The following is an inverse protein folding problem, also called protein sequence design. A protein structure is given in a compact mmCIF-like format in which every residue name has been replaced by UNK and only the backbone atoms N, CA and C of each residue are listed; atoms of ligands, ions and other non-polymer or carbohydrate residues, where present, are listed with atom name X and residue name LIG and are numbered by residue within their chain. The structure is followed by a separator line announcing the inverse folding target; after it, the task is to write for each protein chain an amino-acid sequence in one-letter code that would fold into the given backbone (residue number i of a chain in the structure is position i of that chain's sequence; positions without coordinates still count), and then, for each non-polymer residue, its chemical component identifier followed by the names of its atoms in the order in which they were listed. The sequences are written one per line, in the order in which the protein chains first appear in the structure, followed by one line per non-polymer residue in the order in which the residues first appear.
data_IF_810997834273
#
_entry.id   IF_810997834273
#
_cell.length_a   1.000
_cell.length_b   1.000
_cell.length_c   1.000
_cell.angle_alpha   90.00
_cell.angle_beta   90.00
_cell.angle_gamma   90.00
#
_symmetry.space_group_name_H-M   'P 1'
#
loop_
_entity.id
_entity.type
_entity.pdbx_description
1 polymer ?
#
# COMPACT_ATOMS: atom_id res chain seq x y z
N UNK A 1 -17.61 -29.77 -1.94
CA UNK A 1 -17.39 -30.95 -1.26
C UNK A 1 -18.64 -31.28 -0.46
N UNK A 2 -17.87 -31.79 0.93
CA UNK A 2 -18.44 -32.06 2.10
C UNK A 2 -19.30 -30.62 2.96
N UNK A 3 -18.41 -29.42 2.25
CA UNK A 3 -18.80 -28.51 2.85
C UNK A 3 -20.21 -27.38 1.95
N UNK A 4 -20.41 -28.07 1.05
CA UNK A 4 -21.60 -27.54 -0.21
C UNK A 4 -20.71 -26.53 -0.55
N UNK A 5 -19.33 -26.41 -0.91
CA UNK A 5 -18.42 -25.01 -1.97
C UNK A 5 -18.17 -26.24 -3.10
N UNK A 6 -18.44 -25.49 -4.42
CA UNK A 6 -18.14 -26.02 -5.89
C UNK A 6 -16.73 -25.05 -6.11
N UNK A 7 -16.19 -26.33 -6.46
CA UNK A 7 -14.97 -26.14 -7.81
C UNK A 7 -14.85 -26.06 -8.88
N UNK A 8 -14.98 -25.61 -9.82
CA UNK A 8 -14.79 -25.71 -11.11
C UNK A 8 -13.30 -26.03 -11.76
N UNK A 9 -13.19 -27.24 -11.71
CA UNK A 9 -12.07 -27.49 -12.89
C UNK A 9 -11.82 -27.62 -14.44
N UNK A 10 -11.22 -26.69 -14.80
CA UNK A 10 -10.62 -26.67 -16.10
C UNK A 10 -9.58 -27.28 -16.57
N UNK A 11 -10.00 -28.37 -17.85
CA UNK A 11 -9.04 -29.76 -17.75
C UNK A 11 -8.36 -29.65 -19.29
N UNK A 12 -7.61 -28.61 -20.35
CA UNK A 12 -7.57 -28.56 -21.14
C UNK A 12 -5.73 -29.68 -21.91
N UNK A 13 -6.36 -30.64 -22.32
CA UNK A 13 -5.33 -31.27 -22.79
C UNK A 13 -5.26 -31.17 -24.59
N UNK A 14 -3.83 -31.46 -24.87
CA UNK A 14 -3.18 -32.09 -25.56
C UNK A 14 -3.26 -33.28 -26.21
N UNK A 15 -4.19 -33.49 -27.00
CA UNK A 15 -3.77 -35.27 -27.82
C UNK A 15 -3.10 -35.53 -28.74
N UNK A 16 -2.14 -34.16 -29.32
CA UNK A 16 -1.48 -34.18 -30.14
C UNK A 16 0.31 -34.56 -30.33
N UNK A 17 0.78 -35.18 -30.67
CA UNK A 17 2.20 -34.94 -30.84
C UNK A 17 2.98 -33.31 -31.38
N UNK A 18 2.13 -32.48 -31.78
CA UNK A 18 2.65 -31.42 -32.36
C UNK A 18 2.06 -30.33 -31.05
N UNK A 19 2.59 -29.01 -30.87
CA UNK A 19 2.31 -27.79 -30.79
C UNK A 19 1.07 -27.81 -30.96
N UNK A 20 -0.16 -27.28 -30.41
CA UNK A 20 -1.39 -26.79 -30.93
C UNK A 20 -1.75 -25.69 -30.27
N UNK A 21 -2.33 -24.50 -30.40
CA UNK A 21 -3.08 -23.45 -30.32
C UNK A 21 -4.94 -23.90 -30.20
N UNK A 22 -5.45 -23.32 -28.98
CA UNK A 22 -6.61 -23.51 -29.14
C UNK A 22 -7.36 -22.22 -28.49
N UNK A 23 -8.70 -22.49 -29.05
CA UNK A 23 -9.79 -20.71 -28.41
C UNK A 23 -10.64 -21.79 -27.88
N UNK A 24 -10.41 -21.55 -26.77
CA UNK A 24 -11.97 -21.94 -25.90
C UNK A 24 -13.00 -20.94 -25.43
N UNK A 25 -14.44 -21.44 -25.81
CA UNK A 25 -15.79 -20.79 -25.08
C UNK A 25 -15.63 -21.14 -23.88
N UNK A 26 -15.19 -19.74 -22.84
CA UNK A 26 -15.19 -19.86 -21.83
C UNK A 26 -16.26 -18.73 -21.50
N UNK A 27 -17.03 -18.18 -22.33
CA UNK A 27 -17.45 -17.13 -21.75
C UNK A 27 -19.12 -17.12 -20.66
N UNK A 28 -19.43 -18.25 -20.50
CA UNK A 28 -20.13 -18.62 -19.16
C UNK A 28 -19.22 -18.40 -17.85
N UNK A 29 -17.90 -18.11 -17.79
CA UNK A 29 -17.33 -18.25 -16.98
C UNK A 29 -16.16 -16.74 -16.95
N UNK A 30 -17.29 -15.62 -17.51
CA UNK A 30 -16.60 -14.25 -17.40
C UNK A 30 -16.31 -13.84 -16.32
N UNK A 31 -15.21 -13.32 -15.66
CA UNK A 31 -14.87 -12.65 -14.93
C UNK A 31 -13.68 -13.91 -13.52
N UNK A 32 -14.15 -14.79 -14.07
CA UNK A 32 -13.07 -16.25 -13.38
C UNK A 32 -12.06 -15.79 -14.42
N UNK A 33 -10.95 -16.28 -12.74
CA UNK A 33 -9.09 -16.53 -13.16
C UNK A 33 -8.92 -18.29 -13.24
N UNK A 34 -8.32 -18.48 -14.56
CA UNK A 34 -7.98 -19.67 -14.38
C UNK A 34 -6.36 -19.39 -13.57
N UNK A 35 -6.88 -20.85 -12.44
CA UNK A 35 -5.14 -20.94 -11.72
C UNK A 35 -4.93 -22.26 -11.81
N UNK A 36 -3.91 -22.19 -12.67
CA UNK A 36 -3.00 -23.61 -12.80
C UNK A 36 -2.41 -24.30 -11.21
N UNK A 37 -2.93 -25.89 -10.71
CA UNK A 37 -3.58 -26.63 -10.00
C UNK A 37 -2.01 -27.20 -9.81
N UNK A 38 -0.39 -27.75 -10.45
CA UNK A 38 0.33 -27.87 -10.44
C UNK A 38 1.06 -26.77 -9.79
N UNK A 39 1.57 -25.94 -10.55
CA UNK A 39 2.47 -24.82 -9.93
C UNK A 39 2.13 -23.33 -9.16
N UNK A 40 -0.07 -23.50 -9.25
CA UNK A 40 -0.27 -21.94 -8.59
C UNK A 40 -0.55 -21.17 -9.49
N UNK A 41 0.08 -20.62 -10.32
CA UNK A 41 0.08 -19.95 -11.52
C UNK A 41 -1.18 -19.32 -11.98
N UNK A 42 -1.34 -18.21 -11.96
CA UNK A 42 -3.24 -17.31 -12.27
C UNK A 42 -2.48 -16.90 -13.88
N UNK A 43 -3.56 -17.01 -14.77
CA UNK A 43 -3.51 -16.92 -15.81
C UNK A 43 -4.61 -15.15 -16.02
N UNK A 44 -4.40 -14.81 -17.67
CA UNK A 44 -5.54 -13.40 -17.68
C UNK A 44 -6.84 -14.32 -17.13
N UNK A 45 -7.81 -13.16 -16.71
CA UNK A 45 -9.25 -13.66 -16.00
C UNK A 45 -9.79 -13.63 -17.41
N UNK A 46 -10.86 -14.70 -17.69
CA UNK A 46 -11.66 -15.00 -18.89
C UNK A 46 -12.81 -14.06 -19.23
N UNK A 47 -12.80 -13.51 -20.40
CA UNK A 47 -13.54 -11.97 -20.71
C UNK A 47 -14.88 -13.02 -21.38
N UNK A 48 -15.44 -11.66 -22.15
CA UNK A 48 -16.40 -12.53 -22.82
C UNK A 48 -15.81 -12.56 -24.95
N UNK A 49 -14.53 -12.67 -24.86
CA UNK A 49 -13.92 -13.57 -26.18
C UNK A 49 -13.42 -14.98 -25.99
N UNK A 50 -13.41 -15.33 -26.67
CA UNK A 50 -12.78 -16.53 -26.64
C UNK A 50 -11.13 -17.39 -25.72
N UNK A 51 -10.65 -17.92 -25.02
CA UNK A 51 -9.85 -17.52 -24.17
C UNK A 51 -8.95 -18.50 -25.03
N UNK A 52 -7.87 -18.01 -25.45
CA UNK A 52 -6.81 -18.51 -26.30
C UNK A 52 -5.60 -19.09 -25.31
N UNK A 53 -5.18 -20.47 -25.51
CA UNK A 53 -3.87 -21.00 -24.93
C UNK A 53 -3.64 -21.64 -26.09
N UNK A 54 -1.76 -21.63 -26.02
CA UNK A 54 -1.12 -23.03 -26.70
C UNK A 54 -0.32 -23.92 -25.92
N UNK A 55 -0.40 -24.90 -26.14
CA UNK A 55 -0.11 -26.47 -25.32
C UNK A 55 1.12 -27.12 -26.28
N UNK A 56 2.05 -27.60 -25.39
CA UNK A 56 3.05 -28.06 -26.12
C UNK A 56 2.61 -29.62 -26.41
N UNK A 57 3.05 -30.53 -27.38
CA UNK A 57 2.94 -31.78 -27.65
C UNK A 57 2.43 -32.81 -26.42
N UNK A 58 1.62 -33.27 -26.47
CA UNK A 58 1.16 -34.02 -24.94
C UNK A 58 0.98 -33.13 -23.74
N UNK A 59 0.99 -31.94 -24.08
CA UNK A 59 0.85 -30.96 -22.96
C UNK A 59 -0.39 -30.48 -22.75
N UNK A 60 -0.17 -30.56 -20.97
CA UNK A 60 -2.04 -30.49 -20.25
C UNK A 60 -2.23 -29.24 -19.30
N UNK A 61 -3.09 -28.97 -18.77
CA UNK A 61 -3.32 -27.82 -17.81
C UNK A 61 -4.57 -28.15 -17.29
N UNK A 62 -4.42 -28.28 -16.47
CA UNK A 62 -6.05 -27.91 -15.18
C UNK A 62 -5.86 -26.93 -13.96
N UNK A 63 -6.81 -26.17 -14.62
CA UNK A 63 -6.98 -24.96 -14.01
C UNK A 63 -7.77 -24.95 -13.08
N UNK A 64 -8.17 -24.47 -11.61
CA UNK A 64 -9.28 -24.37 -10.89
C UNK A 64 -9.86 -22.63 -11.37
N UNK A 65 -10.83 -22.59 -11.55
CA UNK A 65 -11.38 -21.45 -11.95
C UNK A 65 -12.05 -20.67 -10.52
N UNK A 66 -11.32 -19.25 -10.02
CA UNK A 66 -11.49 -19.06 -9.27
C UNK A 66 -11.97 -17.67 -9.23
N UNK A 67 -13.00 -17.28 -8.02
CA UNK A 67 -13.24 -16.24 -8.06
C UNK A 67 -12.97 -14.56 -8.18
N UNK A 68 -13.52 -13.75 -8.80
CA UNK A 68 -12.52 -12.32 -8.41
C UNK A 68 -12.20 -12.02 -6.98
N UNK A 69 -12.76 -12.56 -6.16
CA UNK A 69 -12.67 -12.14 -4.54
C UNK A 69 -11.13 -12.93 -3.91
N UNK A 70 -10.65 -14.04 -5.30
CA UNK A 70 -9.64 -14.68 -4.97
C UNK A 70 -8.33 -14.27 -5.65
N UNK A 71 -8.26 -13.19 -5.78
CA UNK A 71 -6.60 -12.52 -7.09
C UNK A 71 -5.69 -12.62 -6.15
N UNK A 72 -5.21 -12.78 -7.28
CA UNK A 72 -3.28 -12.69 -6.31
C UNK A 72 -2.88 -11.08 -7.01
N UNK A 73 -2.20 -10.55 -6.06
CA UNK A 73 -1.47 -9.45 -5.76
C UNK A 73 -0.83 -9.00 -7.11
N UNK A 74 -1.11 -8.83 -7.92
CA UNK A 74 0.06 -8.78 -9.38
C UNK A 74 -1.14 -8.42 -10.17
N UNK A 75 -2.37 -8.57 -10.17
CA UNK A 75 -3.30 -8.06 -11.10
C UNK A 75 -3.68 -6.76 -10.88
N UNK A 76 -3.16 -5.78 -12.01
CA UNK A 76 -3.81 -4.31 -12.46
C UNK A 76 -4.95 -4.52 -13.54
N UNK A 77 -6.21 -4.39 -12.92
CA UNK A 77 -7.80 -4.10 -13.72
C UNK A 77 -7.31 -3.34 -15.04
N UNK A 78 -7.65 -4.01 -16.46
CA UNK A 78 -7.88 -3.03 -17.15
C UNK A 78 -8.42 -1.81 -17.30
N UNK A 79 -8.08 -0.64 -17.86
CA UNK A 79 -8.51 0.75 -17.23
C UNK A 79 -9.76 0.59 -18.11
N UNK A 80 -10.46 0.98 -16.76
CA UNK A 80 -12.53 0.70 -17.44
C UNK A 80 -12.08 1.99 -18.00
N UNK A 81 -13.43 2.26 -19.10
CA UNK A 81 -13.69 3.58 -20.05
C UNK A 81 -13.69 4.70 -18.90
N UNK A 82 -13.42 5.96 -18.97
CA UNK A 82 -12.95 7.30 -18.18
C UNK A 82 -14.07 7.51 -17.15
N UNK A 83 -14.45 6.69 -16.18
CA UNK A 83 -16.02 7.20 -15.88
C UNK A 83 -16.47 8.94 -16.56
N UNK A 84 -18.00 8.78 -16.13
CA UNK A 84 -18.39 10.50 -16.65
C UNK A 84 -18.25 11.10 -15.24
N UNK A 85 -17.17 11.67 -15.31
CA UNK A 85 -16.59 12.99 -14.33
C UNK A 85 -17.45 13.83 -14.29
N UNK A 86 -17.61 14.47 -12.62
CA UNK A 86 -18.03 15.88 -12.95
C UNK A 86 -17.17 17.09 -13.01
N UNK A 87 -17.43 17.86 -13.62
CA UNK A 87 -16.18 18.77 -14.34
C UNK A 87 -16.77 20.33 -12.81
N UNK A 88 -15.47 20.74 -12.73
CA UNK A 88 -14.92 21.89 -11.65
C UNK A 88 -15.03 22.69 -12.62
N UNK A 89 -15.27 24.27 -12.30
CA UNK A 89 -14.31 24.85 -13.48
C UNK A 89 -13.99 26.07 -12.34
N UNK A 90 -12.23 25.99 -12.36
CA UNK A 90 -11.64 26.83 -11.88
C UNK A 90 -11.09 28.04 -12.64
N UNK A 91 -11.05 29.56 -12.31
CA UNK A 91 -10.35 30.44 -13.26
C UNK A 91 -8.75 30.53 -13.19
N UNK A 92 -8.14 30.32 -12.71
CA UNK A 92 -6.45 29.94 -12.48
C UNK A 92 -5.84 29.17 -12.02
N UNK A 93 -5.92 29.52 -10.39
CA UNK A 93 -5.40 28.69 -9.02
C UNK A 93 -5.83 27.33 -8.84
N UNK A 94 -5.05 26.52 -8.16
CA UNK A 94 -5.33 25.04 -7.64
C UNK A 94 -6.25 25.56 -6.39
N UNK A 95 -6.16 26.30 -5.74
CA UNK A 95 -6.50 26.88 -4.19
C UNK A 95 -7.96 26.97 -4.12
N UNK A 96 -8.45 27.68 -5.74
CA UNK A 96 -10.05 27.88 -5.85
C UNK A 96 -10.97 26.47 -5.54
N UNK A 97 -10.10 25.28 -5.71
CA UNK A 97 -10.80 24.32 -4.78
C UNK A 97 -11.25 24.08 -3.51
N UNK A 98 -10.62 25.33 -2.54
CA UNK A 98 -11.29 25.29 -1.30
C UNK A 98 -11.85 26.89 -1.36
N UNK A 99 -12.92 26.79 -2.41
CA UNK A 99 -13.56 28.13 -2.22
C UNK A 99 -15.42 27.54 -3.37
N UNK A 100 -16.33 28.32 -2.80
CA UNK A 100 -17.43 27.86 -3.55
C UNK A 100 -17.52 28.49 -4.57
N UNK A 101 -17.85 27.51 -6.00
CA UNK A 101 -19.16 26.85 -5.79
C UNK A 101 -18.14 25.21 -5.57
N UNK A 102 -16.91 25.38 -6.61
CA UNK A 102 -16.05 24.25 -6.19
C UNK A 102 -15.94 22.87 -5.45
N UNK A 103 -15.72 23.99 -4.18
CA UNK A 103 -15.34 23.59 -2.59
C UNK A 103 -16.47 22.47 -2.31
N UNK A 104 -17.89 23.25 -2.52
CA UNK A 104 -19.31 22.27 -2.45
C UNK A 104 -19.39 21.20 -2.91
N UNK A 105 -19.24 21.23 -4.57
CA UNK A 105 -19.55 20.14 -5.56
C UNK A 105 -18.41 18.64 -5.11
N UNK A 106 -17.02 19.23 -4.68
CA UNK A 106 -15.96 18.22 -4.23
C UNK A 106 -16.23 17.94 -3.00
N UNK A 107 -16.80 18.66 -2.21
CA UNK A 107 -16.88 17.44 -0.52
C UNK A 107 -18.14 17.06 -0.59
N UNK A 108 -19.48 17.41 -1.78
CA UNK A 108 -20.79 17.07 -1.55
C UNK A 108 -20.71 15.97 -2.13
N UNK A 109 -20.16 15.72 -3.29
CA UNK A 109 -20.50 15.09 -4.86
C UNK A 109 -19.41 14.56 -5.28
N UNK A 110 -17.94 14.41 -5.58
CA UNK A 110 -17.11 14.49 -5.91
C UNK A 110 -16.04 12.91 -4.79
N UNK A 111 -15.75 13.44 -3.72
CA UNK A 111 -14.91 12.93 -2.62
C UNK A 111 -15.81 11.44 -1.80
N UNK A 112 -16.66 11.91 -1.47
CA UNK A 112 -17.36 10.94 -0.80
C UNK A 112 -17.31 9.81 -1.83
N UNK A 113 -18.16 9.57 -2.99
CA UNK A 113 -18.06 8.89 -4.11
C UNK A 113 -16.36 8.25 -4.26
N UNK A 114 -15.68 8.82 -4.43
CA UNK A 114 -14.23 8.74 -4.79
C UNK A 114 -13.64 7.98 -3.58
N UNK A 115 -13.70 8.49 -2.40
CA UNK A 115 -12.74 7.65 -1.06
C UNK A 115 -13.67 6.36 -1.02
N UNK A 116 -14.47 5.82 -1.40
CA UNK A 116 -15.26 4.48 -1.05
C UNK A 116 -14.05 3.40 -1.78
N UNK A 117 -14.15 3.34 -3.06
CA UNK A 117 -13.47 2.74 -4.08
C UNK A 117 -11.55 2.79 -3.66
N UNK A 118 -11.18 3.85 -2.83
CA UNK A 118 -10.06 3.49 -2.13
C UNK A 118 -9.31 2.72 -1.23
N UNK A 119 -8.43 1.68 -1.58
CA UNK A 119 -8.04 0.80 -0.63
C UNK A 119 -7.67 1.08 0.88
N UNK A 120 -6.92 2.12 0.65
CA UNK A 120 -6.37 2.87 1.92
C UNK A 120 -7.55 3.73 2.61
N UNK A 121 -8.79 3.97 2.48
CA UNK A 121 -9.58 4.74 2.94
C UNK A 121 -9.80 3.60 3.98
N UNK A 122 -10.15 3.48 5.25
CA UNK A 122 -10.21 2.59 6.24
C UNK A 122 -11.97 2.75 6.96
N UNK A 123 -12.60 3.68 6.75
CA UNK A 123 -14.21 3.52 6.97
C UNK A 123 -15.39 3.03 5.59
N UNK A 124 -14.39 1.99 5.23
CA UNK A 124 -15.78 0.83 4.46
C UNK A 124 -16.84 0.46 5.00
N UNK A 125 -16.35 0.17 6.07
CA UNK A 125 -18.16 -0.76 7.17
C UNK A 125 -18.98 -0.10 7.18
N UNK A 126 -18.49 1.52 6.88
CA UNK A 126 -19.71 2.50 7.39
C UNK A 126 -20.21 4.03 5.86
N UNK A 127 -21.34 4.13 5.97
CA UNK A 127 -21.55 5.14 5.05
C UNK A 127 -20.53 6.20 5.25
N UNK A 128 -20.13 7.40 4.17
CA UNK A 128 -19.41 8.78 4.48
C UNK A 128 -21.08 9.37 5.17
N UNK A 129 -20.69 10.25 5.82
CA UNK A 129 -22.23 10.82 6.49
C UNK A 129 -21.33 12.40 6.01
N UNK A 130 -19.99 12.94 6.09
CA UNK A 130 -19.36 14.39 5.43
C UNK A 130 -17.90 13.84 5.53
N UNK A 131 -17.74 14.70 4.36
CA UNK A 131 -16.45 15.21 4.13
C UNK A 131 -16.11 16.66 4.02
N UNK A 132 -15.02 17.37 4.61
CA UNK A 132 -14.78 18.22 4.90
C UNK A 132 -12.99 18.54 3.91
N UNK A 133 -12.90 20.19 3.03
CA UNK A 133 -11.51 20.05 3.26
C UNK A 133 -11.15 21.09 4.75
N UNK A 134 -9.72 20.22 5.10
CA UNK A 134 -9.18 20.67 6.39
C UNK A 134 -8.44 22.31 6.14
N UNK A 135 -7.92 21.83 4.59
CA UNK A 135 -7.05 22.94 4.25
C UNK A 135 -5.96 22.88 2.97
N UNK A 136 -5.94 23.53 2.50
CA UNK A 136 -4.98 23.48 0.68
C UNK A 136 -3.65 24.39 0.81
N UNK A 137 -2.26 24.00 0.61
CA UNK A 137 -1.01 25.00 0.48
C UNK A 137 -0.98 24.70 -0.87
N UNK A 138 -0.87 25.64 -1.73
CA UNK A 138 -0.21 25.46 -2.77
C UNK A 138 1.63 24.80 -3.04
N UNK A 139 1.61 23.61 -4.08
CA UNK A 139 2.95 23.00 -3.82
C UNK A 139 3.36 22.94 -5.49
N UNK A 140 4.61 22.61 -5.62
CA UNK A 140 5.18 22.23 -7.02
C UNK A 140 5.43 23.49 -7.71
N UNK A 141 5.66 23.23 -9.00
CA UNK A 141 5.58 24.28 -10.10
C UNK A 141 4.92 25.02 -10.38
N UNK A 142 4.86 26.07 -11.07
CA UNK A 142 3.36 27.01 -12.19
C UNK A 142 3.15 25.84 -13.06
N UNK A 143 3.75 25.31 -13.65
CA UNK A 143 3.39 24.19 -14.66
C UNK A 143 2.74 23.09 -14.47
N UNK A 144 3.17 22.96 -13.52
CA UNK A 144 2.47 21.21 -12.79
C UNK A 144 2.11 21.96 -10.83
N UNK A 145 0.90 22.27 -11.17
CA UNK A 145 0.58 22.99 -9.65
C UNK A 145 -0.14 21.98 -9.01
N UNK A 146 0.19 21.67 -7.84
CA UNK A 146 -0.56 20.99 -6.71
C UNK A 146 -0.91 21.17 -5.50
N UNK A 147 -2.25 21.23 -4.81
CA UNK A 147 -2.78 21.60 -4.05
C UNK A 147 -2.04 20.65 -2.39
N UNK A 148 -0.92 20.61 -1.58
CA UNK A 148 -0.93 19.60 -0.58
C UNK A 148 -2.29 20.09 0.15
N UNK A 149 -2.81 18.87 0.82
CA UNK A 149 -4.44 19.23 1.57
C UNK A 149 -4.50 17.96 2.27
N UNK A 150 -5.05 18.39 3.67
CA UNK A 150 -6.04 17.50 4.56
C UNK A 150 -7.46 17.27 3.72
N UNK A 151 -8.36 16.21 4.62
CA UNK A 151 -9.46 16.80 4.75
C UNK A 151 -10.48 15.84 5.51
N UNK A 152 -11.07 16.28 6.39
CA UNK A 152 -11.94 15.37 7.22
C UNK A 152 -12.88 14.59 6.71
N UNK A 153 -13.48 13.58 7.36
CA UNK A 153 -13.98 12.20 6.95
C UNK A 153 -14.52 11.55 7.69
N UNK A 154 -16.55 12.18 8.18
CA UNK A 154 -16.70 11.76 9.15
C UNK A 154 -17.80 10.13 8.45
N UNK A 155 -17.56 9.03 9.28
CA UNK A 155 -18.24 7.90 8.61
C UNK A 155 -18.59 7.09 10.33
N UNK A 156 -19.51 6.29 10.19
CA UNK A 156 -19.82 5.93 11.60
C UNK A 156 -20.32 6.66 12.80
N UNK A 157 -20.35 8.09 12.66
CA UNK A 157 -19.99 8.50 14.06
C UNK A 157 -18.82 9.27 14.39
N UNK A 158 -18.04 8.81 13.94
CA UNK A 158 -16.50 9.12 14.39
C UNK A 158 -15.55 10.00 12.78
N UNK A 159 -14.85 11.11 13.11
CA UNK A 159 -14.54 11.80 12.53
C UNK A 159 -12.54 11.40 12.39
N UNK A 160 -12.48 11.39 11.16
CA UNK A 160 -10.69 10.87 10.45
C UNK A 160 -10.67 11.96 9.54
N UNK A 161 -9.09 12.19 10.01
CA UNK A 161 -8.12 12.86 9.11
C UNK A 161 -7.38 12.40 7.81
N UNK A 162 -7.67 12.65 6.51
CA UNK A 162 -6.41 11.94 5.61
C UNK A 162 -6.16 12.87 5.33
N UNK A 163 -4.76 12.94 4.71
CA UNK A 163 -3.98 13.07 3.68
C UNK A 163 -4.56 12.84 1.86
N UNK A 164 -4.68 13.94 1.45
CA UNK A 164 -5.32 13.84 -0.22
C UNK A 164 -4.74 14.92 -0.88
N UNK A 165 -3.71 15.14 -1.59
CA UNK A 165 -2.97 16.24 -2.52
C UNK A 165 -3.72 15.65 -3.71
N UNK A 166 -4.10 16.86 -4.31
CA UNK A 166 -4.69 17.24 -5.56
C UNK A 166 -3.86 17.52 -6.33
N UNK A 167 -3.57 16.90 -7.55
CA UNK A 167 -3.04 17.10 -8.48
C UNK A 167 -3.82 17.26 -10.29
N UNK A 168 -2.80 18.08 -10.86
CA UNK A 168 -3.77 18.75 -11.65
C UNK A 168 -3.05 17.31 -13.61
N UNK A 169 -3.88 17.03 -14.32
CA UNK A 169 -3.64 16.38 -15.34
C UNK A 169 -4.13 17.24 -16.63
N UNK A 170 -3.17 17.90 -17.46
CA UNK A 170 -3.96 18.41 -18.88
C UNK A 170 -4.24 16.70 -19.60
N UNK A 171 -5.77 17.24 -20.35
CA UNK A 171 -6.63 16.67 -21.44
C UNK A 171 -5.59 15.48 -22.40
N UNK A 172 -4.56 16.44 -23.15
CA UNK A 172 -3.69 16.10 -23.70
C UNK A 172 -2.20 15.30 -23.69
N UNK A 173 -2.35 14.93 -22.09
CA UNK A 173 -1.12 14.57 -21.86
C UNK A 173 -0.89 13.43 -22.03
N UNK A 174 -0.49 12.53 -22.65
CA UNK A 174 -0.01 11.33 -23.01
C UNK A 174 1.19 10.68 -21.71
N UNK A 175 -0.09 10.67 -20.35
CA UNK A 175 1.30 9.93 -19.76
C UNK A 175 1.01 8.87 -18.94
N UNK A 176 1.41 8.45 -18.04
CA UNK A 176 1.53 7.25 -17.29
C UNK A 176 -0.50 6.59 -16.96
N UNK A 177 -1.00 5.58 -17.06
CA UNK A 177 -1.84 5.31 -16.95
C UNK A 177 -2.67 5.63 -15.17
N UNK A 178 -1.63 5.55 -14.47
CA UNK A 178 -2.31 5.48 -12.93
C UNK A 178 -2.96 6.64 -12.40
N UNK A 179 -1.90 7.74 -13.09
CA UNK A 179 -2.72 9.46 -12.64
C UNK A 179 -4.29 9.38 -13.37
N UNK A 180 -4.38 8.83 -14.09
CA UNK A 180 -6.07 8.50 -15.42
C UNK A 180 -6.71 7.98 -14.39
N UNK A 181 -6.72 6.66 -13.87
CA UNK A 181 -7.05 5.60 -12.88
C UNK A 181 -7.43 6.24 -11.65
N UNK A 182 -6.74 7.07 -10.94
CA UNK A 182 -7.01 7.61 -9.80
C UNK A 182 -7.73 9.34 -9.75
N UNK A 183 -8.40 9.66 -11.01
CA UNK A 183 -8.67 10.68 -11.09
C UNK A 183 -10.21 10.23 -10.76
N UNK A 184 -9.98 12.12 -10.14
CA UNK A 184 -11.65 12.52 -8.98
C UNK A 184 -12.13 13.03 -9.55
N UNK A 185 -12.17 14.25 -10.75
CA UNK A 185 -13.19 14.85 -11.64
C UNK A 185 -12.16 15.71 -13.10
N UNK A 186 -13.13 16.27 -13.73
CA UNK A 186 -12.85 16.51 -14.66
C UNK A 186 -12.27 18.48 -14.58
N UNK A 187 -11.62 18.96 -15.03
CA UNK A 187 -11.74 20.37 -14.48
C UNK A 187 -11.46 21.68 -15.87
N UNK A 188 -12.26 22.50 -15.80
CA UNK A 188 -12.13 23.33 -17.15
C UNK A 188 -10.94 24.76 -16.12
N UNK A 189 -9.84 24.82 -16.16
CA UNK A 189 -8.75 25.89 -15.82
C UNK A 189 -8.43 27.11 -16.75
N UNK A 190 -9.14 27.73 -16.78
CA UNK A 190 -9.38 28.73 -17.75
C UNK A 190 -9.76 28.27 -19.28
N UNK A 191 -9.11 28.36 -19.99
CA UNK A 191 -8.53 27.29 -21.47
C UNK A 191 -7.69 26.34 -21.54
N UNK A 192 -7.71 25.69 -20.39
CA UNK A 192 -6.99 24.36 -20.09
C UNK A 192 -8.05 23.53 -19.55
N UNK A 193 -8.54 22.74 -20.29
CA UNK A 193 -9.11 21.13 -19.79
C UNK A 193 -8.06 20.27 -19.48
N UNK A 194 -8.37 19.14 -18.26
CA UNK A 194 -8.00 18.39 -18.06
C UNK A 194 -8.63 17.49 -16.60
N UNK A 195 -7.99 17.02 -15.64
CA UNK A 195 -8.32 15.80 -14.76
C UNK A 195 -8.15 16.25 -13.37
N UNK A 196 -8.31 16.59 -12.24
CA UNK A 196 -7.63 16.61 -10.91
C UNK A 196 -7.65 15.19 -10.54
N UNK A 197 -6.83 14.61 -9.72
CA UNK A 197 -5.99 13.56 -10.15
C UNK A 197 -5.92 13.43 -8.01
N UNK A 198 -5.40 12.26 -7.82
CA UNK A 198 -4.12 12.32 -6.40
C UNK A 198 -2.78 12.49 -6.73
N UNK A 199 -2.29 13.70 -6.27
CA UNK A 199 -0.96 13.98 -6.66
C UNK A 199 0.12 13.03 -6.49
N UNK A 200 0.12 12.36 -5.29
CA UNK A 200 0.93 11.44 -5.28
C UNK A 200 1.58 10.08 -6.59
N UNK A 201 0.15 9.47 -7.32
CA UNK A 201 0.83 9.43 -8.59
C UNK A 201 1.09 10.56 -9.52
N UNK A 202 1.76 11.85 -9.34
CA UNK A 202 2.38 12.41 -10.21
C UNK A 202 3.69 12.60 -9.90
N UNK A 203 4.73 11.86 -10.74
CA UNK A 203 6.38 12.09 -10.89
C UNK A 203 6.72 13.07 -10.10
N UNK A 204 6.34 14.22 -10.95
CA UNK A 204 6.69 16.15 -10.68
C UNK A 204 6.27 16.16 -8.96
N UNK A 205 5.23 15.58 -8.50
CA UNK A 205 4.77 15.92 -7.42
C UNK A 205 5.73 15.22 -6.34
N UNK A 206 6.14 13.97 -6.72
CA UNK A 206 6.74 13.16 -5.67
C UNK A 206 8.63 13.96 -5.95
N UNK A 207 8.99 14.53 -7.10
CA UNK A 207 10.44 15.18 -6.68
C UNK A 207 10.49 16.48 -6.62
N UNK A 208 9.29 17.53 -6.30
CA UNK A 208 8.85 18.33 -6.04
C UNK A 208 9.09 17.98 -4.33
N UNK A 209 8.50 16.75 -3.42
CA UNK A 209 8.15 16.49 -2.17
C UNK A 209 10.31 16.18 -1.70
N UNK A 210 10.84 15.53 -2.65
CA UNK A 210 12.06 14.92 -2.50
C UNK A 210 12.93 16.21 -2.08
N UNK A 211 12.66 17.25 -3.22
CA UNK A 211 13.69 18.85 -3.18
C UNK A 211 13.27 19.60 -2.19
N UNK A 212 12.10 19.72 -1.49
CA UNK A 212 11.47 20.05 -0.59
C UNK A 212 12.06 19.56 0.46
N UNK A 213 12.41 18.59 0.59
CA UNK A 213 13.15 17.71 1.84
C UNK A 213 14.73 18.46 1.78
N UNK A 214 15.44 18.13 0.50
CA UNK A 214 16.80 18.57 0.83
C UNK A 214 16.78 19.87 0.50
N UNK A 215 15.72 20.78 0.53
CA UNK A 215 15.77 22.17 1.13
C UNK A 215 15.32 23.08 2.08
N UNK A 216 15.01 21.80 2.94
CA UNK A 216 14.29 22.13 4.54
C UNK A 216 13.12 22.67 4.46
N UNK A 217 12.11 23.11 3.09
CA UNK A 217 11.28 23.92 2.82
C UNK A 217 10.25 23.72 4.11
N UNK A 218 9.62 25.32 4.41
CA UNK A 218 8.45 25.26 5.32
C UNK A 218 7.46 25.73 4.41
N UNK A 219 6.02 25.28 4.40
CA UNK A 219 5.25 25.89 3.95
C UNK A 219 3.75 26.38 5.30
N UNK A 220 3.53 27.48 5.03
CA UNK A 220 2.52 28.16 5.73
C UNK A 220 1.20 27.65 5.59
N UNK A 221 0.24 27.16 6.64
CA UNK A 221 -1.44 27.01 6.40
C UNK A 221 -1.93 27.27 7.00
N UNK A 222 -3.47 27.28 6.89
CA UNK A 222 -4.58 27.41 8.25
C UNK A 222 -4.56 26.87 9.38
N UNK A 223 -3.55 25.56 9.46
CA UNK A 223 -3.70 24.18 10.34
C UNK A 223 -1.90 24.88 10.54
N UNK A 224 -1.80 25.56 10.99
CA UNK A 224 -0.02 25.47 10.92
C UNK A 224 1.28 25.44 10.19
N UNK A 225 2.35 24.69 10.44
CA UNK A 225 3.45 24.86 9.32
C UNK A 225 3.30 23.68 8.63
N UNK A 226 3.81 23.58 7.35
CA UNK A 226 4.04 21.56 6.89
C UNK A 226 5.50 22.23 6.52
N UNK A 227 6.65 21.21 7.27
CA UNK A 227 7.85 21.16 7.46
C UNK A 227 8.61 19.75 6.89
N UNK A 228 9.59 20.31 5.65
CA UNK A 228 10.41 19.25 5.18
C UNK A 228 11.53 19.15 6.07
N UNK A 229 11.91 17.68 6.93
CA UNK A 229 12.46 17.55 7.85
C UNK A 229 13.22 16.42 7.12
N UNK A 230 14.84 17.04 6.64
CA UNK A 230 15.86 15.71 5.62
C UNK A 230 16.88 15.58 7.72
N UNK A 231 17.34 14.25 6.96
CA UNK A 231 18.52 13.54 7.96
C UNK A 231 19.30 13.50 7.16
N UNK A 232 21.04 13.76 7.83
CA UNK A 232 22.12 13.64 7.35
C UNK A 232 22.23 12.51 6.26
N UNK A 233 21.44 11.82 6.57
CA UNK A 233 21.36 10.09 5.45
C UNK A 233 20.70 10.86 4.08
N UNK A 234 19.98 11.77 3.59
CA UNK A 234 19.26 11.73 2.47
C UNK A 234 20.29 12.28 1.11
N UNK A 235 21.43 13.44 2.00
CA UNK A 235 22.32 13.87 1.51
C UNK A 235 23.62 12.97 0.62
N UNK A 236 23.30 11.79 1.63
CA UNK A 236 24.54 10.79 1.03
C UNK A 236 23.92 9.67 0.02
N UNK A 237 22.82 10.20 -0.12
CA UNK A 237 21.99 8.99 -1.74
C UNK A 237 22.72 9.89 -2.81
N UNK A 238 22.71 11.37 -3.13
CA UNK A 238 22.65 12.11 -4.14
C UNK A 238 21.69 11.91 -5.35
N UNK A 239 20.59 12.05 -4.41
CA UNK A 239 19.29 12.13 -5.16
C UNK A 239 19.49 13.71 -6.58
N UNK A 240 18.29 13.34 -7.44
CA UNK A 240 18.77 14.19 -8.26
C UNK A 240 17.41 14.28 -9.06
N UNK A 241 17.33 15.06 -10.16
CA UNK A 241 16.31 15.36 -11.43
C UNK A 241 16.24 14.36 -12.15
N UNK A 242 16.81 12.80 -12.44
CA UNK A 242 17.60 12.02 -13.24
C UNK A 242 16.96 10.57 -12.69
N UNK A 243 17.15 10.90 -11.34
CA UNK A 243 16.85 9.91 -10.32
C UNK A 243 15.24 9.16 -10.86
N UNK A 244 15.11 7.62 -10.94
CA UNK A 244 14.17 7.02 -11.44
C UNK A 244 13.04 7.02 -9.76
N UNK A 245 11.62 7.27 -10.96
CA UNK A 245 10.46 6.79 -9.67
C UNK A 245 9.54 5.82 -9.63
N UNK A 246 9.53 5.23 -9.17
CA UNK A 246 8.70 3.62 -9.23
C UNK A 246 7.97 4.09 -8.50
N UNK A 247 6.84 3.35 -8.51
CA UNK A 247 5.31 3.33 -7.62
C UNK A 247 4.83 1.80 -7.48
N UNK A 248 5.36 1.48 -5.91
CA UNK A 248 4.88 0.36 -5.67
C UNK A 248 3.33 0.00 -5.97
N UNK A 249 3.19 -0.91 -6.52
CA UNK A 249 2.12 -1.87 -7.20
C UNK A 249 1.12 -2.38 -5.76
N UNK A 250 1.13 -2.41 -4.64
CA UNK A 250 0.80 -2.78 -3.71
C UNK A 250 0.21 -1.52 -2.66
N UNK A 251 -1.24 -1.62 -2.74
CA UNK A 251 -1.89 -0.62 -1.85
C UNK A 251 -1.98 -0.92 -0.61
N UNK A 252 -1.23 -0.61 0.14
CA UNK A 252 -1.48 -1.09 1.84
C UNK A 252 -2.78 0.54 2.50
N UNK A 253 -2.30 0.25 3.72
CA UNK A 253 -2.93 1.63 4.20
C UNK A 253 -2.22 2.59 3.75
N UNK A 254 -0.63 2.75 3.16
CA UNK A 254 -0.26 4.14 2.89
C UNK A 254 0.02 4.03 1.13
N UNK A 255 0.55 5.05 0.40
CA UNK A 255 0.79 5.20 -0.54
C UNK A 255 2.41 5.33 -0.32
N UNK A 256 2.79 4.46 -0.87
CA UNK A 256 4.87 4.18 -1.52
C UNK A 256 5.14 4.41 -2.87
N UNK A 257 6.36 4.94 -2.74
CA UNK A 257 7.00 5.32 -4.17
C UNK A 257 8.60 4.96 -3.96
N UNK A 258 9.21 4.33 -4.88
CA UNK A 258 10.88 4.53 -5.08
C UNK A 258 11.78 5.18 -5.48
N UNK A 259 12.38 6.04 -4.90
CA UNK A 259 13.28 6.77 -5.81
C UNK A 259 14.70 6.99 -5.77
N UNK A 260 15.21 6.56 -7.01
CA UNK A 260 16.86 6.57 -7.37
C UNK A 260 17.46 5.20 -6.49
N UNK A 261 16.25 4.06 -6.49
CA UNK A 261 16.83 2.55 -5.85
C UNK A 261 17.16 2.86 -4.60
N UNK A 262 17.42 4.15 -4.03
CA UNK A 262 18.40 3.98 -2.48
C UNK A 262 16.66 4.72 -1.57
N UNK A 263 15.66 5.37 -1.73
CA UNK A 263 14.92 5.78 -1.09
C UNK A 263 13.70 5.42 -1.05
N UNK A 264 12.87 4.94 -0.63
CA UNK A 264 11.23 4.88 -0.02
C UNK A 264 10.59 6.36 0.11
N UNK A 265 9.27 6.71 -0.28
CA UNK A 265 8.60 7.58 0.17
C UNK A 265 7.53 7.00 0.85
N UNK A 266 6.97 7.56 1.90
CA UNK A 266 5.24 6.75 2.13
C UNK A 266 5.17 7.98 2.06
N UNK A 267 3.68 8.09 1.42
CA UNK A 267 2.77 9.14 2.01
C UNK A 267 1.34 8.23 3.20
N UNK A 268 1.48 9.21 4.30
CA UNK A 268 0.99 8.82 5.42
C UNK A 268 -0.63 8.60 5.06
N UNK A 269 -2.11 8.02 4.60
CA UNK A 269 -3.24 8.58 4.15
C UNK A 269 -4.06 8.74 5.60
N UNK A 270 -4.50 7.99 6.59
CA UNK A 270 -4.76 8.57 7.69
C UNK A 270 -3.81 8.99 8.28
N UNK A 271 -3.83 10.71 9.25
CA UNK A 271 -3.19 11.07 9.87
C UNK A 271 -3.83 11.41 11.06
N UNK A 272 -3.12 11.43 12.04
CA UNK A 272 -3.08 11.61 13.55
C UNK A 272 -2.24 12.21 14.16
N UNK A 273 -2.80 13.02 15.31
CA UNK A 273 -1.96 14.52 15.70
C UNK A 273 -1.09 13.38 17.06
N UNK A 274 -0.19 13.91 17.25
CA UNK A 274 1.10 13.16 17.75
C UNK A 274 2.03 12.51 17.28
N UNK A 275 3.33 11.87 18.00
CA UNK A 275 4.64 11.02 18.10
C UNK A 275 4.11 10.04 17.02
N UNK A 276 4.13 10.16 15.32
CA UNK A 276 4.21 8.98 14.87
C UNK A 276 5.14 7.85 15.15
N UNK A 277 4.79 6.57 15.60
CA UNK A 277 5.56 5.46 16.04
C UNK A 277 6.39 4.70 14.95
N UNK A 278 6.14 5.11 13.78
CA UNK A 278 6.91 4.41 12.49
C UNK A 278 8.38 5.39 12.52
N UNK A 279 7.75 7.16 12.97
CA UNK A 279 9.35 8.39 12.66
C UNK A 279 9.79 8.11 14.03
N UNK A 280 9.12 7.99 15.63
CA UNK A 280 9.95 7.64 16.12
C UNK A 280 10.86 6.86 16.66
N UNK A 281 10.42 5.48 16.09
CA UNK A 281 11.09 3.90 16.58
C UNK A 281 12.68 4.16 14.80
N UNK A 282 11.82 4.64 13.59
CA UNK A 282 13.03 4.92 13.04
C UNK A 282 14.25 6.16 12.96
N UNK A 283 13.95 7.12 13.72
CA UNK A 283 14.63 7.95 14.03
C UNK A 283 15.49 7.40 15.02
N UNK A 284 14.88 6.76 15.94
CA UNK A 284 16.05 6.45 17.25
C UNK A 284 17.21 5.34 16.80
N UNK A 285 16.42 4.42 16.03
CA UNK A 285 17.57 3.18 15.91
C UNK A 285 18.40 3.82 14.51
N UNK A 286 17.84 4.79 13.76
CA UNK A 286 18.90 5.19 13.08
C UNK A 286 19.76 5.93 13.44
N UNK A 287 19.46 7.12 14.51
CA UNK A 287 20.60 7.62 15.40
C UNK A 287 21.74 6.98 16.30
N UNK A 288 20.78 5.40 16.77
CA UNK A 288 21.84 4.21 17.14
C UNK A 288 23.02 3.64 16.15
N UNK A 289 22.51 3.94 14.92
CA UNK A 289 23.44 3.23 13.95
C UNK A 289 23.08 1.59 13.87
N UNK A 290 21.74 1.03 13.95
CA UNK A 290 20.97 0.16 13.82
C UNK A 290 21.09 -0.49 12.52
N UNK A 291 21.71 -1.23 12.04
CA UNK A 291 21.73 -1.79 10.57
C UNK A 291 21.03 -2.35 9.78
N UNK A 292 19.72 -2.96 10.96
CA UNK A 292 18.85 -4.30 10.03
C UNK A 292 17.25 -3.66 10.21
N UNK A 293 17.58 -2.03 9.73
CA UNK A 293 16.39 -1.38 9.44
C UNK A 293 16.28 -0.71 8.32
N UNK A 294 15.55 -0.25 7.99
CA UNK A 294 15.44 0.87 6.62
C UNK A 294 16.00 2.35 7.54
N UNK A 295 17.26 3.02 7.45
CA UNK A 295 17.61 3.79 7.85
C UNK A 295 16.44 5.19 7.35
N UNK A 296 15.80 6.47 8.36
CA UNK A 296 15.51 7.12 7.92
C UNK A 296 16.35 8.20 7.59
N UNK A 297 15.57 8.35 6.59
CA UNK A 297 16.22 9.60 5.21
C UNK A 297 15.51 11.18 5.53
N UNK A 298 14.47 10.80 6.29
CA UNK A 298 13.53 12.27 6.41
C UNK A 298 12.11 12.36 6.62
N UNK A 299 11.54 13.34 6.86
CA UNK A 299 9.68 13.34 6.98
C UNK A 299 8.91 14.40 6.50
N UNK A 300 7.86 14.42 6.10
CA UNK A 300 7.12 15.61 6.42
C UNK A 300 6.22 15.92 6.98
N UNK A 301 6.07 16.66 8.08
CA UNK A 301 5.15 17.23 9.37
C UNK A 301 4.52 18.12 9.29
N UNK A 302 3.19 18.23 9.50
CA UNK A 302 1.87 19.58 10.07
C UNK A 302 2.21 19.58 11.91
N UNK A 303 2.94 20.74 12.05
CA UNK A 303 3.05 21.43 13.63
C UNK A 303 2.05 22.48 13.64
N UNK A 304 0.99 22.25 14.36
CA UNK A 304 0.47 22.95 14.66
C UNK A 304 0.61 24.34 15.20
N UNK A 305 -0.51 25.23 15.81
CA UNK A 305 -0.47 26.43 16.35
C UNK A 305 -0.02 26.30 18.02
N UNK A 306 -0.16 25.21 18.22
CA UNK A 306 0.01 24.02 19.98
C UNK A 306 2.15 23.96 19.97
N UNK A 307 1.95 23.47 18.72
CA UNK A 307 3.58 22.76 18.81
C UNK A 307 3.29 21.43 18.36
N UNK A 308 2.07 20.88 18.37
CA UNK A 308 1.67 19.51 18.39
C UNK A 308 2.31 18.82 16.78
N UNK A 309 2.81 17.76 16.02
CA UNK A 309 3.24 17.16 14.97
C UNK A 309 2.08 15.89 14.77
N UNK A 310 2.05 16.26 13.67
CA UNK A 310 1.70 15.35 12.65
C UNK A 310 1.87 14.94 11.21
N UNK A 311 2.28 13.62 11.18
CA UNK A 311 3.50 12.69 10.36
C UNK A 311 2.43 13.29 9.20
N UNK A 312 2.90 13.47 7.95
CA UNK A 312 2.21 13.34 6.79
C UNK A 312 2.69 12.41 5.45
N UNK A 313 4.52 12.48 5.50
CA UNK A 313 5.11 11.81 5.05
C UNK A 313 6.25 11.42 5.96
N UNK A 314 7.04 10.06 5.29
CA UNK A 314 8.22 9.90 5.86
C UNK A 314 9.01 8.95 4.66
N UNK A 315 10.25 8.88 5.02
CA UNK A 315 11.48 8.51 3.81
C UNK A 315 12.40 7.91 4.13
N UNK A 316 12.47 6.67 3.78
CA UNK A 316 13.29 5.29 4.54
C UNK A 316 14.42 5.03 3.56
N UNK A 317 15.47 4.56 4.10
CA UNK A 317 16.30 3.58 2.67
C UNK A 317 15.22 2.80 2.31
N UNK A 318 15.59 2.13 0.82
CA UNK A 318 15.11 1.57 0.03
C UNK A 318 16.18 0.28 0.18
N UNK A 319 15.64 -0.84 0.59
CA UNK A 319 16.41 -1.86 0.68
C UNK A 319 15.67 -2.90 -0.49
N UNK A 320 16.82 -3.26 -1.90
CA UNK A 320 16.13 -4.66 -2.52
C UNK A 320 15.67 -5.69 -1.71
N UNK A 321 15.13 -6.14 -1.70
CA UNK A 321 14.50 -7.53 -1.42
C UNK A 321 13.90 -8.19 -2.34
N UNK A 322 14.18 -9.72 -2.45
CA UNK A 322 13.48 -10.60 -3.01
C UNK A 322 12.53 -11.53 -2.19
N UNK A 323 11.11 -10.63 -2.43
CA UNK A 323 10.04 -11.36 -1.66
C UNK A 323 9.84 -10.82 -0.25
N UNK A 324 8.89 -11.31 -0.22
CA UNK A 324 8.18 -11.17 1.48
C UNK A 324 8.51 -12.75 2.60
N UNK A 325 8.64 -11.80 3.93
CA UNK A 325 8.90 -12.92 4.36
C UNK A 325 8.05 -14.13 4.92
N UNK A 326 6.71 -13.73 4.76
CA UNK A 326 5.24 -14.55 5.54
C UNK A 326 4.85 -15.32 3.97
N UNK A 327 5.27 -14.90 2.87
CA UNK A 327 5.25 -15.74 1.65
C UNK A 327 5.93 -16.72 1.53
N UNK A 328 7.08 -16.03 1.85
CA UNK A 328 8.66 -17.08 1.75
C UNK A 328 8.34 -18.61 2.87
N UNK A 329 7.70 -17.69 3.74
CA UNK A 329 7.88 -18.75 4.87
C UNK A 329 6.43 -19.96 4.63
N UNK A 330 5.76 -19.43 4.42
CA UNK A 330 4.64 -20.07 3.96
C UNK A 330 4.91 -21.30 2.75
N UNK A 331 5.80 -21.01 1.52
CA UNK A 331 6.57 -21.51 0.70
C UNK A 331 6.82 -22.69 0.86
N UNK A 332 7.94 -22.09 2.28
CA UNK A 332 8.64 -23.37 3.09
C UNK A 332 7.76 -24.33 3.66
N UNK A 333 7.09 -23.92 4.36
CA UNK A 333 6.32 -24.60 5.36
C UNK A 333 5.73 -25.92 4.46
N UNK A 334 5.18 -25.47 3.12
CA UNK A 334 4.23 -26.35 2.24
C UNK A 334 5.17 -27.47 1.59
N UNK A 335 6.90 -26.82 1.26
CA UNK A 335 7.10 -27.59 0.90
C UNK A 335 7.66 -28.75 1.87
N UNK A 336 8.14 -28.16 3.46
CA UNK A 336 8.62 -29.30 4.46
C UNK A 336 7.33 -30.13 4.26
N UNK A 337 6.21 -29.89 4.30
CA UNK A 337 5.26 -30.63 4.54
C UNK A 337 5.05 -31.59 3.18
N UNK A 338 5.30 -31.47 2.09
CA UNK A 338 5.46 -32.14 0.83
C UNK A 338 6.66 -33.31 1.32
N UNK A 339 7.96 -33.06 1.60
CA UNK A 339 9.08 -33.85 1.69
C UNK A 339 8.91 -34.78 2.79
N UNK A 340 8.15 -34.52 3.93
CA UNK A 340 7.87 -35.32 4.92
C UNK A 340 7.05 -36.53 4.37
N UNK A 341 5.84 -36.05 3.76
CA UNK A 341 4.61 -36.92 2.83
C UNK A 341 5.09 -38.09 1.89
N UNK A 342 6.53 -37.43 1.58
CA UNK A 342 6.97 -38.33 0.12
C UNK A 342 7.65 -39.10 1.01
N UNK A 343 8.71 -38.62 2.11
CA UNK A 343 9.76 -39.76 1.99
C UNK A 343 8.96 -40.87 3.35
N UNK A 344 7.60 -40.56 3.63
CA UNK A 344 6.69 -41.89 4.03
C UNK A 344 6.51 -43.25 2.64
N UNK A 345 6.95 -42.22 1.77
CA UNK A 345 6.60 -43.49 0.55
C UNK A 345 8.10 -43.85 -0.37
N UNK A 346 9.54 -43.35 0.42
CA UNK A 346 10.51 -43.73 -0.32
C UNK A 346 11.73 -43.70 0.30
N UNK A 347 12.50 -44.44 0.15
CA UNK A 347 13.98 -44.29 1.29
C UNK A 347 15.12 -44.03 0.05
N UNK A 348 14.71 -42.43 -0.30
CA UNK A 348 15.71 -41.88 -0.92
C UNK A 348 15.88 -40.67 -0.13
N UNK A 349 16.98 -40.89 0.93
CA UNK A 349 17.79 -39.45 1.44
C UNK A 349 18.66 -38.55 0.28
N UNK A 350 17.72 -37.58 0.13
CA UNK A 350 18.80 -36.32 -0.40
C UNK A 350 18.08 -35.31 -1.03
N UNK A 351 17.30 -34.45 0.02
CA UNK A 351 16.29 -33.16 -0.49
C UNK A 351 17.18 -32.32 0.93
N UNK A 352 17.60 -30.97 -0.23
CA UNK A 352 17.48 -30.07 1.40
C UNK A 352 16.41 -29.53 1.95
N UNK A 353 16.64 -29.57 3.29
CA UNK A 353 16.08 -29.97 4.22
C UNK A 353 14.95 -28.39 4.31
N UNK A 354 13.78 -28.38 3.98
CA UNK A 354 13.04 -27.35 3.97
C UNK A 354 12.84 -26.30 5.36
N UNK A 355 12.45 -27.53 6.35
CA UNK A 355 12.95 -26.94 8.13
C UNK A 355 14.09 -26.98 8.48
N UNK A 356 15.41 -27.24 7.94
CA UNK A 356 16.56 -26.56 8.26
C UNK A 356 17.01 -25.22 7.86
N UNK A 357 15.90 -24.91 6.63
CA UNK A 357 15.78 -23.35 5.61
C UNK A 357 15.42 -22.41 7.24
N UNK A 358 14.13 -22.90 7.48
CA UNK A 358 13.20 -22.38 7.99
C UNK A 358 13.89 -22.15 9.55
N UNK A 359 14.58 -23.29 10.29
CA UNK A 359 14.91 -22.99 11.20
C UNK A 359 16.55 -21.90 11.10
N UNK A 360 16.99 -22.36 10.30
CA UNK A 360 18.77 -20.99 9.89
C UNK A 360 17.80 -19.63 9.90
N UNK A 361 16.58 -19.72 9.03
CA UNK A 361 15.78 -17.94 9.48
C UNK A 361 14.98 -17.54 10.29
N UNK A 362 14.50 -18.45 10.93
CA UNK A 362 14.16 -18.22 12.39
C UNK A 362 15.04 -17.71 13.22
N UNK A 363 16.43 -18.72 13.13
CA UNK A 363 17.45 -18.19 14.06
C UNK A 363 18.16 -16.98 13.80
N UNK A 364 18.24 -16.83 12.22
CA UNK A 364 18.68 -14.99 12.39
C UNK A 364 17.41 -13.97 12.79
N UNK A 365 16.24 -14.41 12.49
CA UNK A 365 15.23 -13.36 13.04
C UNK A 365 15.15 -13.24 14.32
N UNK A 366 15.18 -14.04 14.98
CA UNK A 366 15.56 -13.60 16.57
C UNK A 366 16.60 -13.13 16.85
N UNK A 367 17.54 -13.59 16.09
CA UNK A 367 19.48 -12.64 16.59
C UNK A 367 18.89 -11.35 16.39
N UNK A 368 18.08 -10.75 15.30
CA UNK A 368 18.21 -9.49 14.72
C UNK A 368 17.12 -8.83 15.59
N UNK A 369 16.34 -9.50 15.79
CA UNK A 369 15.17 -8.83 17.01
C UNK A 369 16.05 -8.77 18.63
N UNK A 370 17.16 -9.76 19.00
CA UNK A 370 17.53 -9.99 20.58
C UNK A 370 18.31 -8.46 20.09
N UNK A 371 19.49 -8.13 18.74
CA UNK A 371 19.85 -7.42 18.65
C UNK A 371 19.50 -5.61 18.83
N UNK A 372 18.11 -5.53 18.24
CA UNK A 372 17.37 -4.40 18.48
C UNK A 372 17.15 -4.05 19.21
N UNK A 373 16.38 -5.11 20.30
CA UNK A 373 15.92 -4.60 21.83
C UNK A 373 17.53 -4.64 22.50
N UNK A 374 18.81 -4.88 22.39
CA UNK A 374 19.58 -4.71 23.58
C UNK A 374 19.83 -2.97 23.06
N UNK A 375 19.30 -2.55 21.93
CA UNK A 375 19.73 -1.19 21.31
C UNK A 375 18.74 -0.20 22.45
N UNK A 376 17.06 -0.94 22.27
CA UNK A 376 16.32 -0.18 23.20
C UNK A 376 15.70 -0.42 24.15
N UNK A 377 16.90 -1.08 25.12
CA UNK A 377 17.12 -1.39 26.24
C UNK A 377 17.96 -0.46 27.09
N UNK A 378 19.22 0.04 25.86
CA UNK A 378 20.35 0.80 26.47
C UNK A 378 20.40 1.67 27.42
N UNK A 379 20.68 2.04 27.77
CA UNK A 379 20.65 3.66 28.73
C UNK A 379 20.68 4.69 27.81
N UNK A 380 19.74 5.75 28.31
CA UNK A 380 19.62 6.53 27.34
C UNK A 380 18.72 8.22 28.18
N UNK A 381 19.32 9.23 28.08
CA UNK A 381 18.83 10.53 28.35
C UNK A 381 17.49 10.56 27.71
N UNK A 382 17.00 10.23 26.95
CA UNK A 382 16.05 10.08 25.93
C UNK A 382 14.60 9.59 26.97
N UNK A 383 13.81 10.11 27.43
CA UNK A 383 12.72 9.86 28.50
C UNK A 383 11.62 8.58 27.90
N UNK A 384 11.37 9.06 26.57
CA UNK A 384 10.75 8.08 25.73
C UNK A 384 11.20 6.54 25.38
N UNK A 385 12.22 6.53 25.81
CA UNK A 385 13.00 5.38 25.34
C UNK A 385 13.98 4.63 26.86
N UNK A 386 13.91 5.66 27.47
CA UNK A 386 14.19 4.88 29.55
C UNK A 386 13.56 3.56 29.14
N UNK A 387 14.31 2.83 29.49
CA UNK A 387 13.86 1.57 30.10
C UNK A 387 12.99 1.69 31.65
N UNK A 388 11.80 1.16 31.76
CA UNK A 388 11.38 1.57 32.78
C UNK A 388 10.89 -0.56 33.60
N UNK A 389 11.06 -0.37 35.18
CA UNK A 389 10.88 -1.65 35.11
C UNK A 389 8.82 -2.06 35.69
N UNK A 390 8.65 -2.65 34.83
CA UNK A 390 7.53 -3.06 34.47
C UNK A 390 6.97 -3.69 36.12
N UNK A 391 6.01 -2.92 36.74
CA UNK A 391 5.50 -3.53 37.82
C UNK A 391 4.27 -4.65 37.70
N UNK A 392 3.86 -5.10 39.22
CA UNK A 392 3.26 -6.49 39.07
C UNK A 392 1.80 -6.04 38.56
N UNK A 393 1.49 -4.90 39.04
CA UNK A 393 -0.04 -4.22 38.90
C UNK A 393 0.04 -4.05 37.06
N UNK A 394 0.69 -3.53 36.65
CA UNK A 394 0.83 -3.33 34.88
C UNK A 394 1.00 -4.81 34.55
N UNK A 395 2.06 -5.52 34.59
CA UNK A 395 1.19 -7.19 34.26
C UNK A 395 0.56 -7.73 34.00
N UNK A 396 -0.51 -7.88 35.55
CA UNK A 396 -1.46 -8.43 35.72
C UNK A 396 -2.73 -7.47 34.63
N UNK A 397 -2.10 -5.90 34.52
CA UNK A 397 -3.52 -5.55 33.78
C UNK A 397 -3.28 -5.71 32.13
N UNK A 398 -1.57 -6.14 31.76
CA UNK A 398 -1.48 -6.47 30.27
C UNK A 398 -2.14 -7.72 30.13
N UNK A 399 -1.52 -9.15 31.12
CA UNK A 399 -2.21 -10.35 31.49
C UNK A 399 -3.86 -10.19 31.43
N UNK A 400 -4.28 -9.35 31.07
CA UNK A 400 -5.99 -9.31 31.49
C UNK A 400 -6.31 -8.45 29.98
N UNK A 401 -5.64 -7.56 29.31
CA UNK A 401 -5.82 -7.38 27.98
C UNK A 401 -5.58 -8.00 26.80
N UNK A 402 -4.25 -9.20 27.23
CA UNK A 402 -4.01 -9.86 26.22
C UNK A 402 -5.12 -11.30 26.53
N UNK A 403 -5.43 -11.00 27.47
CA UNK A 403 -6.91 -12.36 27.40
C UNK A 403 -8.19 -11.85 27.07
N UNK A 404 -8.25 -10.85 27.32
CA UNK A 404 -9.67 -10.25 26.38
C UNK A 404 -9.16 -10.22 24.84
N UNK A 405 -8.39 -9.97 24.41
CA UNK A 405 -8.05 -9.85 22.98
C UNK A 405 -7.98 -11.57 22.21
N UNK A 406 -7.59 -12.87 23.18
CA UNK A 406 -7.57 -13.80 22.81
C UNK A 406 -9.15 -14.29 22.94
N UNK A 407 -9.71 -13.78 23.82
CA UNK A 407 -11.42 -14.41 23.90
C UNK A 407 -12.09 -13.79 23.04
N UNK A 408 -11.87 -12.41 22.39
CA UNK A 408 -12.41 -11.86 21.67
C UNK A 408 -12.14 -12.63 20.38
N UNK A 409 -11.33 -13.02 19.87
CA UNK A 409 -10.63 -13.74 18.63
C UNK A 409 -11.30 -15.42 18.32
N UNK A 410 -11.26 -15.73 19.87
CA UNK A 410 -11.74 -16.98 19.69
C UNK A 410 -13.37 -17.41 19.68
N UNK A 411 -13.78 -16.13 19.97
CA UNK A 411 -15.44 -15.85 19.72
C UNK A 411 -15.99 -15.21 17.74
N UNK A 412 -14.54 -14.95 17.53
CA UNK A 412 -14.60 -14.73 16.19
C UNK A 412 -14.46 -15.81 15.22
N UNK A 413 -13.46 -16.33 15.55
CA UNK A 413 -13.28 -18.09 15.22
C UNK A 413 -14.54 -19.11 15.09
N UNK A 414 -15.18 -19.09 16.34
CA UNK A 414 -16.20 -19.84 16.45
C UNK A 414 -17.47 -19.43 15.34
N UNK A 415 -17.22 -18.23 15.27
CA UNK A 415 -18.66 -17.41 14.63
C UNK A 415 -18.21 -18.33 13.10
N UNK A 416 -17.10 -17.99 12.76
CA UNK A 416 -16.63 -17.79 11.16
C UNK A 416 -16.50 -19.76 10.87
N UNK A 417 -16.46 -20.40 11.94
CA UNK A 417 -16.59 -21.78 11.99
C UNK A 417 -17.23 -22.94 11.42
N UNK A 418 -18.56 -21.56 11.23
CA UNK A 418 -19.89 -22.44 10.72
C UNK A 418 -20.28 -21.86 8.71
N UNK A 419 -19.46 -21.28 8.54
CA UNK A 419 -19.32 -20.99 7.30
C UNK A 419 -18.06 -21.12 6.44
#
# INVERSE_FOLDING_TARGET
GEDGKHEIILCVANVSRSAQAAELDLSAYAGMVPVEMLGGNAFPPIGQLNFLLTLAPYGFYWFVLAAENQMPSWHVEPAQSLPDFTTLVLKKRMEELLEAPSRGTLEQSILPNWLQNRRWFAGKDATIEKVEMAYGVRFGDAEHPVLLSEIDVTSGGQTSRYQLPFGFIAEDHAGPALPHQLALSRVRRGRQVGLITDAFSLETYIRAVVQGMQASTVLTSSEGEIRFEPTAQLEKLGLNAESEVRYLSAEQSNSSVVVGKGMVLKLIRKVASGVHPELEMSAYLTEANFSNISPLLGSVIRRDAQGEDALLMIAQGYLSNQGDAWEWTQNNLERALRDELANAMSEQEQHYNALGELKDFAGMLGQRLGEMHQVLAAPTDNPNFAPQVTSQKEALASAKDVAAQLEHSLKLLKQHQNE
#
